data_IF_377704878694
#
_entry.id   IF_377704878694
#
_cell.length_a   1.000
_cell.length_b   1.000
_cell.length_c   1.000
_cell.angle_alpha   90.00
_cell.angle_beta   90.00
_cell.angle_gamma   90.00
#
_symmetry.space_group_name_H-M   'P 1'
#
loop_
_entity.id
_entity.type
_entity.pdbx_description
1 polymer ?
#
# COMPACT_ATOMS: atom_id res chain seq x y z
N UNK A 1 -5.73 -20.89 7.89
CA UNK A 1 -5.52 -20.72 6.00
C UNK A 1 -6.65 -19.77 5.61
N UNK A 2 -6.83 -18.74 5.42
CA UNK A 2 -8.88 -17.34 5.39
C UNK A 2 -8.69 -18.21 3.72
N UNK A 3 -9.79 -19.29 3.30
CA UNK A 3 -10.41 -19.31 2.20
C UNK A 3 -11.59 -18.39 2.07
N UNK A 4 -11.50 -17.50 0.93
CA UNK A 4 -12.67 -16.57 0.76
C UNK A 4 -13.12 -16.99 -0.62
N UNK A 5 -14.27 -17.59 -0.99
CA UNK A 5 -15.05 -18.17 -1.66
C UNK A 5 -15.66 -17.39 -2.59
N UNK A 6 -16.03 -16.22 -1.70
CA UNK A 6 -17.08 -14.90 -2.77
C UNK A 6 -16.69 -13.72 -3.38
N UNK A 7 -16.59 -13.21 -4.37
CA UNK A 7 -16.91 -12.23 -4.77
C UNK A 7 -17.01 -10.62 -4.10
N UNK A 8 -17.63 -10.72 -3.83
CA UNK A 8 -18.47 -9.96 -2.76
C UNK A 8 -17.81 -9.64 -1.11
N UNK A 9 -16.90 -10.85 -0.62
CA UNK A 9 -16.02 -10.94 0.24
C UNK A 9 -14.96 -10.30 0.44
N UNK A 10 -14.25 -10.87 -1.09
CA UNK A 10 -12.38 -10.47 -1.56
C UNK A 10 -12.69 -8.68 -1.91
N UNK A 11 -13.50 -8.34 -2.48
CA UNK A 11 -13.92 -7.19 -2.94
C UNK A 11 -13.79 -6.47 -1.42
N UNK A 12 -14.81 -6.42 -0.17
CA UNK A 12 -14.79 -6.16 0.70
C UNK A 12 -14.05 -5.67 1.36
N UNK A 13 -12.91 -7.05 1.30
CA UNK A 13 -11.88 -7.14 1.76
C UNK A 13 -10.56 -6.09 1.12
N UNK A 14 -10.86 -6.13 0.18
CA UNK A 14 -9.68 -5.64 -0.62
C UNK A 14 -9.83 -4.03 -0.76
N UNK A 15 -11.02 -3.56 -0.59
CA UNK A 15 -11.39 -2.43 -0.48
C UNK A 15 -11.43 -1.58 1.39
N UNK A 16 -11.66 -2.90 2.44
CA UNK A 16 -10.88 -2.22 3.68
C UNK A 16 -9.39 -2.29 3.63
N UNK A 17 -8.76 -2.69 3.12
CA UNK A 17 -7.02 -2.90 3.54
C UNK A 17 -6.83 -1.80 2.51
N UNK A 18 -7.48 -1.51 1.18
CA UNK A 18 -6.78 -0.30 0.57
C UNK A 18 -7.63 1.02 0.97
N UNK A 19 -8.67 0.92 1.67
CA UNK A 19 -8.55 2.23 2.57
C UNK A 19 -7.55 2.18 3.93
N UNK A 20 -7.51 1.03 4.49
CA UNK A 20 -6.38 1.52 5.60
C UNK A 20 -5.20 2.02 4.98
N UNK A 21 -4.45 1.36 3.82
CA UNK A 21 -3.22 1.62 3.31
C UNK A 21 -2.99 3.23 2.78
N UNK A 22 -4.33 3.60 2.19
CA UNK A 22 -4.01 4.66 1.09
C UNK A 22 -5.32 5.59 1.21
N UNK A 23 -6.01 5.52 2.30
CA UNK A 23 -7.33 6.48 2.34
C UNK A 23 -7.13 7.17 3.57
N UNK A 24 -7.19 6.53 4.57
CA UNK A 24 -6.96 6.99 5.78
C UNK A 24 -6.05 7.86 6.42
N UNK A 25 -6.16 8.88 6.68
CA UNK A 25 -4.72 9.62 7.24
C UNK A 25 -4.72 9.85 8.91
N UNK A 26 -5.70 8.78 9.61
CA UNK A 26 -5.63 8.85 11.16
C UNK A 26 -4.33 8.52 11.33
N UNK A 27 -4.38 9.01 12.76
CA UNK A 27 -2.71 8.57 13.44
C UNK A 27 -2.71 7.30 13.06
N UNK A 28 -3.36 6.64 14.15
CA UNK A 28 -3.71 5.12 14.25
C UNK A 28 -3.64 4.31 13.56
N UNK A 29 -3.94 4.92 12.48
CA UNK A 29 -4.00 3.95 11.08
C UNK A 29 -2.99 4.10 10.38
N UNK A 30 -1.84 4.20 10.75
CA UNK A 30 -0.67 4.43 10.44
C UNK A 30 0.44 3.36 10.64
N UNK A 31 0.12 2.97 11.65
CA UNK A 31 0.84 1.46 11.81
C UNK A 31 0.10 -0.20 11.40
N UNK A 32 -1.05 0.33 10.91
CA UNK A 32 -1.54 -0.69 10.05
C UNK A 32 -1.19 -0.46 8.25
N UNK A 33 -1.46 0.38 7.98
CA UNK A 33 -0.82 1.49 6.77
C UNK A 33 1.06 0.70 6.74
N UNK A 34 1.63 0.97 7.38
CA UNK A 34 2.79 0.38 7.82
C UNK A 34 3.53 -0.95 7.54
N UNK A 35 2.52 -1.67 8.22
CA UNK A 35 2.63 -3.27 8.22
C UNK A 35 2.64 -4.14 7.50
N UNK A 36 3.76 -4.48 7.12
CA UNK A 36 4.18 -5.79 5.70
C UNK A 36 3.06 -6.77 5.47
N UNK A 37 2.43 -7.35 6.44
CA UNK A 37 1.44 -7.99 6.52
C UNK A 37 -0.11 -7.69 6.05
N UNK A 38 -0.24 -6.45 5.99
CA UNK A 38 -1.30 -5.34 5.82
C UNK A 38 -1.20 -5.59 3.96
N UNK A 39 0.34 -4.91 3.42
CA UNK A 39 0.63 -5.46 2.38
C UNK A 39 0.58 -6.76 1.54
N UNK A 40 0.94 -7.28 2.37
CA UNK A 40 0.88 -8.83 1.26
C UNK A 40 -0.46 -9.31 1.49
N UNK A 41 -1.85 -8.90 2.61
CA UNK A 41 -2.94 -9.43 2.62
C UNK A 41 -3.82 -8.83 1.21
N UNK A 42 -2.82 -7.36 1.04
CA UNK A 42 -3.60 -6.69 -0.04
C UNK A 42 -3.58 -6.99 -1.50
N UNK A 43 -2.15 -7.52 -1.96
CA UNK A 43 -1.51 -8.05 -2.68
C UNK A 43 -2.38 -9.43 -3.05
N UNK A 44 -2.71 -10.12 -2.38
CA UNK A 44 -3.19 -11.66 -2.30
C UNK A 44 -4.71 -11.89 -2.03
N UNK A 45 -5.37 -10.49 -1.84
CA UNK A 45 -6.74 -10.67 -2.22
C UNK A 45 -6.91 -10.06 -3.40
N UNK A 46 -6.20 -9.18 -4.08
CA UNK A 46 -6.03 -8.59 -5.54
C UNK A 46 -5.87 -9.47 -6.26
N UNK A 47 -5.09 -10.59 -5.78
CA UNK A 47 -4.76 -11.70 -6.98
C UNK A 47 -5.92 -12.62 -7.26
N UNK A 48 -6.49 -13.08 -6.02
CA UNK A 48 -7.48 -13.83 -5.85
C UNK A 48 -8.82 -13.38 -6.54
N UNK A 49 -8.78 -12.23 -6.30
CA UNK A 49 -9.93 -10.86 -6.99
C UNK A 49 -9.86 -11.69 -8.68
N UNK A 50 -8.35 -10.66 -8.95
CA UNK A 50 -8.05 -11.52 -10.38
C UNK A 50 -8.53 -12.59 -10.69
N UNK A 51 -7.89 -13.77 -10.00
CA UNK A 51 -8.35 -15.00 -10.78
C UNK A 51 -9.82 -15.37 -11.00
N UNK A 52 -10.36 -14.86 -9.98
CA UNK A 52 -12.03 -15.13 -10.30
C UNK A 52 -12.17 -14.70 -11.37
N UNK A 53 -12.01 -13.42 -11.50
CA UNK A 53 -12.38 -12.78 -12.71
C UNK A 53 -12.09 -13.67 -14.25
N UNK A 54 -10.59 -13.84 -13.98
CA UNK A 54 -10.33 -14.46 -14.89
C UNK A 54 -11.07 -15.61 -15.39
N UNK A 55 -11.69 -16.43 -14.35
CA UNK A 55 -11.90 -17.74 -14.26
C UNK A 55 -13.81 -17.76 -14.87
N UNK A 56 -14.36 -16.44 -15.21
CA UNK A 56 -15.72 -15.77 -15.54
C UNK A 56 -15.36 -15.35 -16.56
N UNK A 57 -14.34 -14.93 -17.40
CA UNK A 57 -13.47 -14.66 -18.68
C UNK A 57 -14.31 -12.77 -18.80
N UNK A 58 -14.02 -12.31 -17.02
CA UNK A 58 -14.08 -10.66 -17.30
C UNK A 58 -12.44 -10.15 -17.14
N UNK A 59 -12.59 -9.11 -17.74
CA UNK A 59 -11.33 -8.40 -17.36
C UNK A 59 -10.95 -7.71 -16.43
N UNK A 60 -9.87 -8.08 -15.85
CA UNK A 60 -9.47 -7.48 -14.60
C UNK A 60 -7.77 -7.43 -14.85
N UNK A 61 -7.27 -6.14 -14.30
CA UNK A 61 -5.80 -5.63 -14.97
C UNK A 61 -4.93 -6.94 -13.27
N UNK A 62 -4.15 -7.47 -13.46
CA UNK A 62 -3.10 -7.73 -12.35
C UNK A 62 -2.17 -7.28 -12.40
N UNK A 63 -1.75 -6.31 -13.31
CA UNK A 63 -0.71 -5.17 -12.95
C UNK A 63 -0.74 -4.34 -12.06
N UNK A 64 -0.02 -4.40 -11.24
CA UNK A 64 0.25 -3.12 -10.49
C UNK A 64 0.93 -1.83 -10.93
N UNK A 65 0.12 -0.66 -11.07
CA UNK A 65 0.74 0.53 -11.93
C UNK A 65 1.69 1.26 -11.03
N UNK A 66 2.35 2.14 -11.55
CA UNK A 66 2.92 3.08 -10.78
C UNK A 66 2.60 4.16 -9.42
N UNK A 67 2.65 3.84 -8.73
CA UNK A 67 2.40 4.80 -7.42
C UNK A 67 2.13 6.20 -7.72
N UNK A 68 2.63 6.98 -8.52
CA UNK A 68 3.04 7.87 -9.22
C UNK A 68 1.39 8.52 -9.80
N UNK A 69 0.92 7.47 -10.71
CA UNK A 69 0.05 7.64 -11.45
C UNK A 69 -1.78 7.75 -10.38
N UNK A 70 -1.24 7.36 -8.91
CA UNK A 70 -2.31 7.81 -7.85
C UNK A 70 -1.69 8.86 -7.15
N UNK A 71 -1.66 10.08 -7.33
CA UNK A 71 -1.34 10.94 -6.28
C UNK A 71 -2.26 11.37 -4.72
N UNK A 72 -3.49 11.13 -5.02
CA UNK A 72 -4.05 10.46 -3.64
C UNK A 72 -3.48 9.51 -2.83
N UNK A 73 -2.23 8.48 -3.27
CA UNK A 73 -2.27 7.67 -2.41
C UNK A 73 -0.52 8.14 -2.30
N UNK A 74 -0.27 8.71 -2.73
CA UNK A 74 1.25 9.71 -2.58
C UNK A 74 0.91 10.07 -1.26
N UNK A 75 0.06 11.11 -1.21
CA UNK A 75 -0.54 12.26 0.17
C UNK A 75 -0.81 11.60 1.29
N UNK A 76 -1.48 10.26 1.41
CA UNK A 76 -1.67 9.69 2.40
C UNK A 76 -0.23 8.57 2.57
N UNK A 77 0.43 8.24 2.25
CA UNK A 77 1.79 8.17 2.19
C UNK A 77 2.70 8.96 2.85
N UNK A 78 2.89 10.19 2.47
CA UNK A 78 3.31 10.94 3.04
C UNK A 78 3.11 11.88 4.28
N UNK A 79 1.90 11.80 4.06
CA UNK A 79 1.25 12.05 5.74
C UNK A 79 1.73 10.84 6.70
N UNK A 80 1.55 9.83 6.54
CA UNK A 80 2.20 8.38 7.55
C UNK A 80 3.71 8.94 7.44
N UNK A 81 4.47 8.87 6.79
CA UNK A 81 5.46 8.94 7.00
C UNK A 81 6.18 10.14 8.12
N UNK A 82 5.24 11.32 7.75
CA UNK A 82 5.70 12.70 8.51
C UNK A 82 5.55 12.31 10.13
N UNK A 83 4.57 11.40 10.40
CA UNK A 83 3.86 10.82 11.26
C UNK A 83 4.84 9.31 12.09
N UNK A 84 6.41 9.17 11.49
CA UNK A 84 6.73 7.99 12.15
C UNK A 84 7.61 8.56 13.25
N UNK A 85 7.36 7.54 14.49
CA UNK A 85 8.59 7.96 15.34
C UNK A 85 9.83 8.04 15.11
N UNK A 86 10.73 8.65 15.74
CA UNK A 86 12.01 8.53 15.67
C UNK A 86 12.64 8.51 13.94
N UNK A 87 12.16 9.26 12.90
CA UNK A 87 12.48 9.02 11.26
C UNK A 87 14.00 9.65 11.76
N UNK A 88 14.38 10.37 11.76
CA UNK A 88 15.96 11.29 11.99
C UNK A 88 16.93 10.14 12.24
N UNK A 89 16.31 9.02 13.42
CA UNK A 89 16.96 8.17 13.92
C UNK A 89 17.92 6.82 13.42
N UNK A 90 16.64 6.82 11.93
CA UNK A 90 16.77 5.52 11.29
C UNK A 90 18.24 5.89 10.00
N UNK A 91 18.83 5.06 9.57
CA UNK A 91 19.93 4.53 8.34
C UNK A 91 19.31 5.42 7.27
N UNK A 92 19.52 5.64 6.13
CA UNK A 92 18.80 5.66 4.94
C UNK A 92 18.16 4.51 4.20
N UNK A 93 18.96 3.65 4.68
CA UNK A 93 18.33 2.43 4.31
C UNK A 93 17.35 1.51 5.15
N UNK A 94 16.94 2.03 6.11
CA UNK A 94 15.86 1.45 7.17
C UNK A 94 14.82 2.26 6.17
N UNK A 95 15.61 4.06 6.02
CA UNK A 95 14.01 4.80 5.49
C UNK A 95 13.16 4.40 3.98
N UNK A 96 14.41 3.93 3.56
CA UNK A 96 14.28 3.18 2.13
C UNK A 96 13.11 2.15 1.91
N UNK A 97 13.58 0.95 3.14
CA UNK A 97 12.79 -0.31 3.41
C UNK A 97 11.38 0.43 3.82
N UNK A 98 11.21 1.07 4.89
CA UNK A 98 9.91 1.66 5.35
C UNK A 98 9.28 2.65 4.35
N UNK A 99 9.64 3.53 3.11
CA UNK A 99 8.79 3.69 2.29
C UNK A 99 8.38 2.57 1.47
N UNK A 100 9.00 1.22 0.96
CA UNK A 100 8.24 0.38 0.45
C UNK A 100 7.32 -0.38 0.84
N UNK A 101 7.38 -0.41 1.96
CA UNK A 101 6.54 -1.09 3.01
C UNK A 101 5.02 -0.42 2.94
N UNK A 102 4.73 1.27 3.01
CA UNK A 102 4.13 2.12 2.79
C UNK A 102 3.85 1.84 1.18
N UNK A 103 4.42 1.83 0.37
CA UNK A 103 3.91 1.88 -1.43
C UNK A 103 3.35 0.36 -1.52
N UNK A 104 3.86 -0.81 -1.38
CA UNK A 104 3.88 -1.92 -1.62
C UNK A 104 2.51 -2.78 -1.63
N UNK A 105 1.79 -2.68 -2.51
CA UNK A 105 2.57 -3.78 -3.86
C UNK A 105 2.84 -3.23 -5.05
N UNK A 106 2.40 -1.76 -5.09
CA UNK A 106 2.43 -0.84 -6.33
C UNK A 106 3.99 -0.27 -6.89
N UNK A 107 4.30 0.21 -7.79
CA UNK A 107 5.90 0.12 -7.85
C UNK A 107 5.64 1.55 -7.94
N UNK A 108 7.13 1.82 -8.08
CA UNK A 108 7.97 3.36 -7.41
C UNK A 108 9.38 3.72 -8.30
N UNK A 109 9.23 4.86 -8.45
CA UNK A 109 10.52 5.63 -9.17
C UNK A 109 11.26 5.93 -7.87
N UNK A 110 12.70 5.73 -8.28
CA UNK A 110 13.71 5.99 -7.71
C UNK A 110 13.54 7.56 -6.87
N UNK A 111 12.97 8.52 -7.91
CA UNK A 111 12.98 10.10 -7.68
C UNK A 111 11.92 10.36 -6.96
N UNK A 112 11.00 9.18 -6.68
CA UNK A 112 9.59 9.23 -5.74
C UNK A 112 10.02 8.73 -4.55
N UNK A 113 10.80 7.72 -4.32
CA UNK A 113 11.20 7.51 -2.90
C UNK A 113 12.23 8.90 -2.19
N UNK A 114 13.04 9.17 -3.18
CA UNK A 114 13.84 10.12 -2.39
C UNK A 114 12.90 10.97 -1.74
N UNK A 115 11.89 11.75 -2.68
CA UNK A 115 11.14 12.93 -2.05
C UNK A 115 10.66 12.37 -1.06
N UNK A 116 9.75 11.29 -0.86
CA UNK A 116 9.38 10.39 0.45
C UNK A 116 10.02 10.52 1.38
N UNK A 117 11.11 10.34 1.59
CA UNK A 117 12.04 10.35 2.45
C UNK A 117 12.65 11.60 3.26
N UNK A 118 13.08 12.60 2.17
CA UNK A 118 12.93 14.15 2.37
C UNK A 118 11.59 14.56 2.84
N UNK A 119 10.52 14.10 2.78
CA UNK A 119 9.51 14.89 2.98
C UNK A 119 9.40 15.09 4.50
N UNK A 120 10.49 14.53 5.53
CA UNK A 120 10.64 14.98 6.95
C UNK A 120 12.12 15.90 7.67
N UNK A 121 12.62 16.35 6.40
CA UNK A 121 13.84 16.80 6.50
C UNK A 121 13.64 18.38 6.55
N UNK A 122 12.56 18.78 6.19
CA UNK A 122 11.77 19.96 6.13
C UNK A 122 11.04 20.48 7.37
#
# INVERSE_FOLDING_TARGET
MISIENEKELLALLKALEFVKYQSKDYESRYLAGSPIIGELYRKISESLHKYYEEIHIPYSKEWVNIESIPAYLNVISNHIANIDNWKDLSEESKIEVVKVFIYPFKVEDSTLVKLIETRNL
#
